data_IF_186307624557
#
_entry.id   IF_186307624557
#
_cell.length_a   1.000
_cell.length_b   1.000
_cell.length_c   1.000
_cell.angle_alpha   90.00
_cell.angle_beta   90.00
_cell.angle_gamma   90.00
#
_symmetry.space_group_name_H-M   'P 1'
#
loop_
_entity.id
_entity.type
_entity.pdbx_description
1 polymer ?
#
# COMPACT_ATOMS: atom_id res chain seq x y z
N UNK A 1 -69.37 -2.25 -11.60
CA UNK A 1 -67.84 -2.90 -10.96
C UNK A 1 -67.46 -1.91 -10.99
N UNK A 2 -67.02 -1.60 -9.44
CA UNK A 2 -66.32 -0.96 -8.76
C UNK A 2 -64.81 -1.40 -8.49
N UNK A 3 -63.47 -1.85 -8.73
CA UNK A 3 -62.70 -2.24 -8.18
C UNK A 3 -61.63 -1.24 -7.66
N UNK A 4 -61.61 -1.91 -5.92
CA UNK A 4 -60.85 -0.68 -4.96
C UNK A 4 -59.30 -0.97 -5.85
N UNK A 5 -58.78 0.23 -6.06
CA UNK A 5 -56.66 0.16 -6.35
C UNK A 5 -56.71 0.10 -4.67
N UNK A 6 -56.27 -1.49 -4.44
CA UNK A 6 -55.12 -1.46 -3.24
C UNK A 6 -53.70 -0.41 -3.11
N UNK A 7 -53.10 0.25 -2.54
CA UNK A 7 -52.31 0.89 -2.20
C UNK A 7 -51.70 0.35 -1.09
N UNK A 8 -50.40 -0.24 -1.60
CA UNK A 8 -48.92 -0.98 -1.43
C UNK A 8 -48.42 0.07 -1.14
N UNK A 9 -48.28 -0.18 0.65
CA UNK A 9 -47.21 1.42 1.39
C UNK A 9 -45.97 0.13 1.54
N UNK A 10 -45.03 0.74 0.23
CA UNK A 10 -43.80 0.36 0.71
C UNK A 10 -42.64 0.75 1.56
N UNK A 11 -42.90 -0.34 2.81
CA UNK A 11 -42.00 0.71 4.08
C UNK A 11 -40.56 0.56 3.96
N UNK A 12 -40.01 1.90 3.18
CA UNK A 12 -38.64 2.11 3.12
C UNK A 12 -37.85 1.42 4.45
N UNK A 13 -37.02 0.50 4.33
CA UNK A 13 -36.45 0.19 4.99
C UNK A 13 -35.04 1.08 5.32
N UNK A 14 -35.33 1.88 6.25
CA UNK A 14 -33.64 2.86 6.83
C UNK A 14 -32.87 1.87 6.73
N UNK A 15 -31.87 1.67 5.95
CA UNK A 15 -30.52 0.86 5.58
C UNK A 15 -29.65 1.65 7.23
N UNK A 16 -29.52 1.43 8.61
CA UNK A 16 -28.85 2.06 9.46
C UNK A 16 -27.43 2.21 8.88
N UNK A 17 -27.09 3.86 8.74
CA UNK A 17 -25.60 4.04 8.57
C UNK A 17 -24.72 3.24 8.71
N UNK A 18 -23.99 3.51 8.37
CA UNK A 18 -23.19 2.36 8.99
C UNK A 18 -22.20 3.32 10.03
N UNK A 19 -22.03 2.74 11.10
CA UNK A 19 -21.37 3.54 12.48
C UNK A 19 -19.94 3.69 12.16
N UNK A 20 -19.38 3.27 11.50
CA UNK A 20 -17.48 4.08 10.96
C UNK A 20 -17.60 4.97 10.76
N UNK A 21 -18.61 5.47 9.99
CA UNK A 21 -18.95 6.71 9.12
C UNK A 21 -18.94 7.87 9.61
N UNK A 22 -19.30 7.51 11.16
CA UNK A 22 -19.68 8.66 12.20
C UNK A 22 -18.38 9.10 12.91
N UNK A 23 -16.91 8.35 12.51
CA UNK A 23 -15.81 8.42 13.63
C UNK A 23 -14.69 9.06 12.15
N UNK A 24 -15.25 7.84 11.37
CA UNK A 24 -13.61 8.03 10.22
C UNK A 24 -14.36 8.32 8.72
N UNK A 25 -13.22 8.58 7.86
CA UNK A 25 -13.40 9.16 6.71
C UNK A 25 -12.64 8.05 6.00
N UNK A 26 -13.63 7.70 4.49
CA UNK A 26 -13.03 6.63 4.15
C UNK A 26 -12.90 7.39 2.72
N UNK A 27 -11.61 7.39 2.15
CA UNK A 27 -11.04 7.35 0.76
C UNK A 27 -10.84 6.72 0.06
N UNK A 28 -11.33 6.38 -1.55
CA UNK A 28 -10.92 5.32 -2.26
C UNK A 28 -9.69 5.96 -3.00
N UNK A 29 -8.68 5.54 -2.88
CA UNK A 29 -7.16 5.82 -3.63
C UNK A 29 -6.93 4.95 -4.37
N UNK A 30 -6.90 5.94 -6.18
CA UNK A 30 -6.71 4.78 -7.01
C UNK A 30 -4.89 4.58 -7.57
N UNK A 31 -5.08 3.22 -7.75
CA UNK A 31 -3.65 3.00 -8.13
C UNK A 31 -3.38 3.44 -9.37
N UNK A 32 -2.12 4.01 -9.54
CA UNK A 32 -1.42 4.00 -11.13
C UNK A 32 -1.75 3.21 -11.89
N UNK A 33 -2.06 3.87 -13.14
CA UNK A 33 -2.22 2.77 -14.61
C UNK A 33 -1.45 2.23 -14.49
N UNK A 34 -1.24 0.31 -14.43
CA UNK A 34 -0.43 -0.48 -14.83
C UNK A 34 0.34 -1.10 -13.57
N UNK A 35 -0.13 -0.08 -12.46
CA UNK A 35 0.36 -0.99 -10.95
C UNK A 35 -0.54 -2.36 -11.08
N UNK A 36 -0.42 -3.46 -10.39
CA UNK A 36 -0.81 -4.34 -9.61
C UNK A 36 -1.32 -3.65 -8.35
N UNK A 37 -2.87 -3.83 -7.69
CA UNK A 37 -3.31 -3.32 -6.83
C UNK A 37 -2.70 -4.33 -5.31
N UNK A 38 -1.77 -4.85 -5.15
CA UNK A 38 -1.34 -5.70 -4.23
C UNK A 38 -0.16 -5.37 -3.37
N UNK A 39 -0.44 -4.66 -2.70
CA UNK A 39 -0.30 -3.90 -1.68
C UNK A 39 1.20 -5.05 -0.74
N UNK A 40 1.84 -4.54 -0.85
CA UNK A 40 3.01 -5.82 0.74
C UNK A 40 3.23 -5.21 1.70
N UNK A 41 3.00 -3.69 1.70
CA UNK A 41 3.94 -2.86 3.16
C UNK A 41 3.59 -1.71 2.86
N UNK A 42 3.27 -1.03 3.60
CA UNK A 42 2.64 0.89 3.85
C UNK A 42 3.33 1.00 4.91
N UNK A 43 4.55 2.37 4.55
CA UNK A 43 4.42 3.47 5.84
C UNK A 43 4.09 4.72 5.91
N UNK A 44 4.28 5.37 6.81
CA UNK A 44 4.29 6.88 6.79
C UNK A 44 5.35 7.46 6.62
N UNK A 45 5.77 8.73 5.99
CA UNK A 45 6.91 9.29 5.61
C UNK A 45 6.80 10.37 7.07
N UNK A 46 7.96 11.03 6.98
CA UNK A 46 8.05 12.13 7.88
C UNK A 46 7.89 13.06 7.21
N UNK A 47 7.65 13.58 6.20
CA UNK A 47 6.97 14.65 5.31
C UNK A 47 5.45 14.42 5.37
N UNK A 48 5.21 13.17 5.80
CA UNK A 48 3.17 12.82 5.85
C UNK A 48 3.38 12.30 4.59
N UNK A 49 3.65 11.89 3.68
CA UNK A 49 3.32 11.06 2.34
C UNK A 49 3.61 9.83 3.18
N UNK A 50 3.23 8.73 2.22
CA UNK A 50 3.15 7.34 1.95
C UNK A 50 3.98 6.98 1.36
N UNK A 51 4.66 5.60 1.90
CA UNK A 51 5.97 4.89 1.38
C UNK A 51 4.65 3.55 1.10
N UNK A 52 4.58 2.94 0.10
CA UNK A 52 3.85 1.68 -0.31
C UNK A 52 4.62 1.05 -1.18
N UNK A 53 4.94 -0.58 -1.23
CA UNK A 53 5.42 -1.47 -1.68
C UNK A 53 4.66 -2.39 -2.36
N UNK A 54 4.57 -2.69 -3.82
CA UNK A 54 3.78 -3.50 -4.24
C UNK A 54 4.28 -5.15 -4.84
N UNK A 55 3.82 -6.25 -4.55
CA UNK A 55 3.81 -7.28 -5.46
C UNK A 55 4.56 -7.89 -6.11
N UNK A 56 4.74 -6.64 -7.63
CA UNK A 56 5.21 -6.41 -8.44
C UNK A 56 6.69 -5.96 -8.79
N UNK A 57 7.53 -5.57 -7.38
CA UNK A 57 8.89 -5.38 -7.24
C UNK A 57 8.49 -3.64 -7.35
N UNK A 58 7.86 -2.92 -7.09
CA UNK A 58 7.47 -1.80 -7.23
C UNK A 58 7.26 -0.86 -5.41
N UNK A 59 8.08 0.28 -5.51
CA UNK A 59 8.07 1.27 -4.35
C UNK A 59 7.92 2.78 -4.89
N UNK A 60 6.54 2.82 -4.59
CA UNK A 60 5.31 4.16 -4.70
C UNK A 60 5.14 5.13 -3.65
N UNK A 61 5.14 6.34 -4.25
CA UNK A 61 5.29 7.36 -2.77
C UNK A 61 4.12 7.76 -2.67
N UNK A 62 2.94 8.00 -2.15
CA UNK A 62 1.55 8.37 -2.08
C UNK A 62 1.79 10.11 -1.45
N UNK A 63 1.45 10.99 -2.03
CA UNK A 63 1.14 12.23 -1.81
C UNK A 63 -0.26 12.47 -1.01
N UNK A 64 -0.79 12.33 -0.10
CA UNK A 64 -2.23 13.02 0.32
C UNK A 64 -2.98 13.79 0.19
N UNK A 65 -1.85 14.84 0.01
CA UNK A 65 -1.96 16.34 -0.10
C UNK A 65 -2.57 16.79 -1.44
N UNK A 66 -1.87 16.08 -3.03
CA UNK A 66 -2.12 16.03 -3.88
C UNK A 66 -2.75 15.24 -4.46
N UNK A 67 -2.95 14.03 -4.00
CA UNK A 67 -3.55 12.99 -4.64
C UNK A 67 -2.89 12.07 -5.87
N UNK A 68 -1.49 12.23 -5.75
CA UNK A 68 -0.37 11.75 -6.36
C UNK A 68 0.73 11.00 -5.63
N UNK A 69 0.85 10.01 -7.12
CA UNK A 69 1.79 8.28 -6.65
C UNK A 69 2.95 9.00 -7.69
N UNK A 70 4.22 8.54 -7.00
CA UNK A 70 5.37 8.53 -7.67
C UNK A 70 6.33 7.84 -7.45
N UNK A 71 6.93 7.46 -8.32
CA UNK A 71 7.65 5.84 -8.50
C UNK A 71 8.97 5.83 -7.72
N UNK A 72 9.63 5.86 -6.64
CA UNK A 72 10.65 6.02 -5.62
C UNK A 72 11.61 4.55 -5.84
N UNK A 73 11.52 3.54 -6.29
CA UNK A 73 12.05 1.92 -6.67
C UNK A 73 11.51 1.01 -7.33
N UNK A 74 11.79 0.17 -8.01
CA UNK A 74 11.35 -0.88 -8.83
C UNK A 74 12.74 -1.65 -8.69
N UNK A 75 12.20 -3.51 -9.13
CA UNK A 75 12.97 -4.27 -9.53
C UNK A 75 12.89 -5.00 -8.39
N UNK A 76 12.23 -4.91 -7.38
CA UNK A 76 12.37 -5.62 -6.05
C UNK A 76 11.48 -7.40 -6.24
N UNK A 77 11.84 -8.00 -5.88
CA UNK A 77 11.57 -9.50 -5.84
C UNK A 77 10.22 -9.89 -4.53
N UNK A 78 9.24 -9.49 -5.06
CA UNK A 78 8.21 -9.57 -4.38
C UNK A 78 7.86 -9.10 -2.58
N UNK A 79 7.88 -7.62 -2.80
CA UNK A 79 8.08 -6.98 -1.56
C UNK A 79 7.05 -7.24 -0.66
N UNK A 80 7.27 -7.66 0.45
CA UNK A 80 6.21 -7.97 1.80
C UNK A 80 5.90 -7.21 3.11
N UNK A 81 6.75 -5.88 3.33
CA UNK A 81 7.07 -5.10 3.72
C UNK A 81 7.41 -4.00 3.40
N UNK A 82 7.47 -2.21 4.32
CA UNK A 82 8.17 -1.61 4.28
C UNK A 82 8.12 -0.35 5.46
N UNK A 83 9.14 0.03 5.62
CA UNK A 83 9.85 0.73 6.84
C UNK A 83 10.41 1.67 6.01
N UNK A 84 9.84 3.45 6.42
CA UNK A 84 10.43 4.41 6.62
C UNK A 84 11.42 5.17 7.43
N UNK A 85 12.07 4.92 6.87
CA UNK A 85 13.42 5.76 8.17
C UNK A 85 13.61 6.84 8.07
N UNK A 86 13.75 7.80 6.77
CA UNK A 86 13.68 9.10 6.44
C UNK A 86 12.55 9.14 5.41
N UNK A 87 12.41 10.43 4.66
CA UNK A 87 11.82 10.73 3.08
C UNK A 87 12.66 9.92 1.94
N UNK A 88 14.00 10.04 2.50
CA UNK A 88 14.99 9.62 1.34
C UNK A 88 15.54 7.85 1.98
N UNK A 89 15.00 7.00 2.40
CA UNK A 89 15.65 6.15 2.77
C UNK A 89 14.53 4.84 3.38
N UNK A 90 14.70 4.08 3.12
CA UNK A 90 13.33 2.61 3.27
C UNK A 90 14.22 1.77 3.35
N UNK A 91 13.62 0.84 3.94
CA UNK A 91 14.18 -0.65 4.16
C UNK A 91 12.73 -1.44 3.77
N UNK A 92 12.94 -2.43 3.01
CA UNK A 92 11.89 -3.04 2.38
C UNK A 92 12.48 -4.84 2.37
N UNK A 93 11.05 -5.93 3.32
CA UNK A 93 11.33 -6.96 2.99
C UNK A 93 11.19 -7.18 1.59
N UNK A 94 12.09 -8.25 0.68
CA UNK A 94 11.51 -8.42 -0.37
C UNK A 94 12.07 -10.09 -0.45
N UNK A 95 11.45 -11.01 -1.08
CA UNK A 95 11.88 -12.47 -0.60
C UNK A 95 13.32 -13.30 -0.76
N UNK A 96 14.15 -12.54 -1.23
CA UNK A 96 15.34 -12.70 -1.04
C UNK A 96 15.95 -12.69 0.15
N UNK A 97 15.66 -11.24 0.49
CA UNK A 97 16.62 -10.65 1.48
C UNK A 97 15.50 -9.40 2.20
N UNK A 98 16.31 -8.64 3.24
CA UNK A 98 16.13 -7.27 3.26
C UNK A 98 16.71 -6.16 2.63
N UNK A 99 16.28 -5.49 2.31
CA UNK A 99 17.23 -4.56 1.35
C UNK A 99 17.01 -3.01 1.72
N UNK A 100 18.05 -2.21 1.55
CA UNK A 100 17.93 -0.86 2.05
C UNK A 100 17.98 -0.18 0.79
N UNK A 101 16.97 0.86 0.34
CA UNK A 101 16.60 1.69 -0.21
C UNK A 101 17.49 2.71 -0.22
N UNK A 102 17.93 3.69 -0.88
CA UNK A 102 18.39 4.99 -0.55
C UNK A 102 18.58 5.97 -1.81
N UNK A 103 17.79 6.73 -1.68
CA UNK A 103 18.12 8.21 -3.02
C UNK A 103 19.61 8.88 -2.51
N UNK A 104 20.33 9.08 -2.98
CA UNK A 104 21.45 9.58 -2.61
C UNK A 104 21.64 10.94 -2.91
N UNK A 105 21.08 11.42 -4.09
CA UNK A 105 20.95 12.67 -4.87
C UNK A 105 19.90 13.58 -4.56
N UNK A 106 18.87 13.13 -4.45
CA UNK A 106 17.76 14.10 -3.95
C UNK A 106 17.09 14.05 -5.01
N UNK A 107 17.06 13.22 -5.79
CA UNK A 107 15.79 13.50 -7.04
C UNK A 107 14.74 12.90 -6.69
N UNK A 108 14.27 12.07 -5.67
CA UNK A 108 13.48 11.01 -5.42
C UNK A 108 13.25 10.10 -6.00
N UNK A 109 14.04 9.16 -6.21
CA UNK A 109 14.00 7.75 -6.85
C UNK A 109 15.57 7.26 -6.05
N UNK A 110 15.32 6.06 -5.66
CA UNK A 110 16.64 5.10 -5.12
C UNK A 110 17.66 5.08 -6.18
N UNK A 111 18.47 5.03 -6.12
CA UNK A 111 19.76 5.27 -6.94
C UNK A 111 20.74 4.20 -6.09
N UNK A 112 20.49 3.63 -4.89
CA UNK A 112 21.25 2.77 -3.96
C UNK A 112 20.35 1.73 -3.92
N UNK A 113 21.05 0.34 -3.63
CA UNK A 113 20.01 -0.97 -2.98
C UNK A 113 21.44 -1.54 -2.52
N UNK A 114 21.21 -1.77 -0.82
CA UNK A 114 21.98 -2.84 -0.23
C UNK A 114 21.31 -3.49 0.71
N UNK A 115 21.23 -4.73 0.19
CA UNK A 115 21.30 -6.00 0.96
C UNK A 115 21.77 -5.70 2.50
N UNK A 116 20.85 -5.69 3.36
CA UNK A 116 20.92 -5.31 4.87
C UNK A 116 21.33 -6.89 5.63
N UNK A 117 20.75 -7.64 4.90
CA UNK A 117 20.31 -8.94 5.48
C UNK A 117 19.61 -10.04 4.57
N UNK A 118 20.27 -11.45 4.04
CA UNK A 118 19.79 -12.33 3.36
C UNK A 118 19.82 -13.93 4.10
N UNK A 119 20.29 -13.62 5.54
CA UNK A 119 20.66 -15.28 5.74
C UNK A 119 19.27 -16.10 6.43
N UNK A 120 18.02 -15.48 6.35
CA UNK A 120 17.31 -15.86 5.94
C UNK A 120 17.29 -17.76 5.42
N UNK A 121 17.46 -17.01 4.09
CA UNK A 121 17.88 -17.88 2.69
C UNK A 121 16.59 -18.41 1.92
N UNK A 122 16.55 -18.65 0.70
CA UNK A 122 15.10 -18.80 0.16
C UNK A 122 15.39 -20.27 -0.55
N UNK A 123 14.66 -20.46 -0.74
CA UNK A 123 14.47 -22.07 -1.17
C UNK A 123 13.38 -22.00 -2.23
N UNK A 124 13.74 -23.02 -3.13
CA UNK A 124 12.29 -23.00 -4.39
C UNK A 124 11.04 -23.52 -3.81
N UNK A 125 10.99 -23.30 -2.40
CA UNK A 125 9.19 -23.11 -1.77
C UNK A 125 8.62 -22.35 -1.86
N UNK A 126 7.06 -22.76 -2.40
CA UNK A 126 6.32 -21.35 -2.70
C UNK A 126 5.90 -20.62 -1.28
N UNK A 127 6.09 -21.83 -0.04
CA UNK A 127 5.35 -20.89 1.36
C UNK A 127 6.80 -20.09 2.27
N UNK A 128 7.34 -19.78 1.42
CA UNK A 128 8.30 -19.31 2.16
C UNK A 128 8.68 -17.54 2.23
N UNK A 129 8.31 -16.87 3.07
CA UNK A 129 7.84 -15.67 3.18
C UNK A 129 8.25 -15.25 4.43
N UNK A 130 8.67 -13.71 4.40
CA UNK A 130 9.61 -13.19 5.36
C UNK A 130 8.89 -11.76 5.05
N UNK A 131 7.84 -11.15 6.22
CA UNK A 131 7.28 -10.17 6.61
C UNK A 131 7.86 -8.83 7.11
N UNK A 132 7.16 -7.80 7.06
CA UNK A 132 7.99 -6.83 8.05
C UNK A 132 8.93 -5.68 7.18
N UNK A 133 9.84 -5.24 7.86
CA UNK A 133 10.50 -4.72 9.00
C UNK A 133 9.24 -3.83 9.58
N UNK A 134 8.87 -3.84 11.49
CA UNK A 134 8.52 -2.93 11.81
C UNK A 134 8.99 -2.17 13.05
N UNK A 135 9.01 -1.07 13.50
CA UNK A 135 9.38 -0.18 14.45
C UNK A 135 9.33 -0.86 15.95
#
# INVERSE_FOLDING_TARGET
MTRPLSLFLCAAALASADPWTDHFTFEKIAIPPGIDPQVGGIDSMPNGNLAVCFHRGEVLIYAPRTQSWTRFAEGLHEPLGILAVSDDIFYVMQRPELTRLTDTDMDGSADLYETIFDSFGMTGNYHEFAFGPAR
#
